data_IF_876108326080
#
_entry.id   IF_876108326080
#
_cell.length_a   1.000
_cell.length_b   1.000
_cell.length_c   1.000
_cell.angle_alpha   90.00
_cell.angle_beta   90.00
_cell.angle_gamma   90.00
#
_symmetry.space_group_name_H-M   'P 1'
#
loop_
_entity.id
_entity.type
_entity.pdbx_description
1 polymer ?
#
# COMPACT_ATOMS: atom_id res chain seq x y z
N UNK A 1 7.78 -10.99 -21.72
CA UNK A 1 8.97 -12.33 -21.75
C UNK A 1 9.88 -12.30 -20.36
N UNK A 2 9.01 -11.54 -19.04
CA UNK A 2 10.39 -11.59 -17.58
C UNK A 2 9.53 -12.55 -16.86
N UNK A 3 7.96 -12.68 -17.46
CA UNK A 3 7.12 -13.47 -15.68
C UNK A 3 7.56 -14.99 -16.10
N UNK A 4 8.24 -15.35 -17.37
CA UNK A 4 8.07 -17.04 -17.04
C UNK A 4 9.21 -17.84 -16.07
N UNK A 5 9.91 -16.79 -15.96
CA UNK A 5 11.69 -16.96 -15.15
C UNK A 5 11.41 -17.40 -14.34
N UNK A 6 10.59 -16.88 -13.21
CA UNK A 6 10.94 -16.63 -11.61
C UNK A 6 10.32 -18.06 -10.89
N UNK A 7 9.77 -19.09 -11.82
CA UNK A 7 9.42 -20.44 -11.46
C UNK A 7 10.15 -21.63 -10.77
N UNK A 8 11.36 -21.36 -11.70
CA UNK A 8 12.68 -22.15 -11.63
C UNK A 8 13.95 -21.82 -10.48
N UNK A 9 13.88 -20.50 -9.97
CA UNK A 9 14.96 -20.31 -9.43
C UNK A 9 15.00 -20.84 -7.61
N UNK A 10 16.05 -20.69 -7.52
CA UNK A 10 16.28 -21.18 -6.16
C UNK A 10 15.88 -20.26 -4.74
N UNK A 11 15.20 -20.26 -4.08
CA UNK A 11 14.75 -19.35 -2.94
C UNK A 11 16.01 -17.89 -2.72
N UNK A 12 17.03 -18.43 -2.41
CA UNK A 12 18.06 -17.50 -2.69
C UNK A 12 18.57 -16.84 -3.74
N UNK A 13 18.52 -17.28 -4.61
CA UNK A 13 18.41 -16.72 -6.22
C UNK A 13 17.72 -15.69 -6.30
N UNK A 14 16.41 -15.68 -6.11
CA UNK A 14 15.05 -14.91 -6.08
C UNK A 14 15.63 -13.43 -4.83
N UNK A 15 16.06 -13.76 -3.81
CA UNK A 15 16.54 -12.88 -2.77
C UNK A 15 17.86 -11.88 -3.16
N UNK A 16 18.38 -12.55 -4.23
CA UNK A 16 19.30 -11.51 -5.16
C UNK A 16 18.90 -11.09 -6.18
N UNK A 17 18.11 -11.42 -6.54
CA UNK A 17 17.50 -10.43 -7.56
C UNK A 17 16.70 -9.36 -7.17
N UNK A 18 16.02 -9.55 -6.32
CA UNK A 18 15.28 -8.50 -5.50
C UNK A 18 16.56 -7.49 -4.72
N UNK A 19 17.14 -8.12 -4.08
CA UNK A 19 18.31 -7.03 -3.44
C UNK A 19 18.76 -6.05 -5.26
N UNK A 20 19.20 -6.47 -5.69
CA UNK A 20 19.30 -5.35 -7.11
C UNK A 20 18.08 -4.53 -7.56
N UNK A 21 17.45 -4.84 -7.80
CA UNK A 21 15.90 -4.13 -7.84
C UNK A 21 16.04 -3.16 -6.88
N UNK A 22 16.12 -3.65 -5.17
CA UNK A 22 15.87 -2.58 -4.29
C UNK A 22 17.12 -1.56 -4.44
N UNK A 23 18.28 -1.73 -5.37
CA UNK A 23 19.05 -0.28 -5.55
C UNK A 23 18.72 0.76 -6.96
N UNK A 24 17.61 0.01 -7.35
CA UNK A 24 17.44 0.97 -8.57
C UNK A 24 16.57 2.38 -7.70
N UNK A 25 16.96 3.50 -8.78
CA UNK A 25 16.58 4.51 -8.24
C UNK A 25 15.43 4.37 -8.43
N UNK A 26 14.28 4.39 -9.14
CA UNK A 26 13.03 3.77 -9.19
C UNK A 26 13.01 3.56 -7.99
N UNK A 27 13.18 2.23 -6.89
CA UNK A 27 12.82 1.98 -5.97
C UNK A 27 12.97 2.43 -5.08
N UNK A 28 14.10 3.14 -4.73
CA UNK A 28 14.42 4.43 -4.04
C UNK A 28 13.89 5.62 -3.59
N UNK A 29 13.23 5.99 -4.94
CA UNK A 29 12.35 7.27 -4.74
C UNK A 29 11.08 6.54 -4.01
N UNK A 30 10.53 5.49 -4.90
CA UNK A 30 9.40 4.74 -3.99
C UNK A 30 9.47 4.41 -2.73
N UNK A 31 10.43 3.80 -2.37
CA UNK A 31 10.47 3.53 -0.71
C UNK A 31 10.27 4.53 0.48
N UNK A 32 11.28 5.97 -0.48
CA UNK A 32 11.15 7.32 0.22
C UNK A 32 9.97 7.61 0.50
N UNK A 33 8.52 7.27 -0.35
CA UNK A 33 7.12 7.51 -0.11
C UNK A 33 6.36 6.58 0.68
N UNK A 34 6.95 5.55 1.14
CA UNK A 34 6.46 3.97 1.36
C UNK A 34 5.95 4.60 3.34
N UNK A 35 6.88 5.46 3.78
CA UNK A 35 6.55 5.38 5.10
C UNK A 35 5.20 6.63 5.20
N UNK A 36 4.83 7.38 4.37
CA UNK A 36 3.89 7.88 4.08
C UNK A 36 2.65 7.29 4.13
N UNK A 37 2.77 6.27 3.17
CA UNK A 37 1.75 5.21 2.62
C UNK A 37 1.14 4.47 3.77
N UNK A 38 2.31 3.92 4.37
CA UNK A 38 2.07 3.03 5.82
C UNK A 38 1.45 3.73 6.96
N UNK A 39 1.86 4.91 7.53
CA UNK A 39 1.14 6.22 8.14
C UNK A 39 -0.32 6.24 7.60
N UNK A 40 -0.81 6.69 6.12
CA UNK A 40 -1.90 6.70 5.60
C UNK A 40 -3.11 5.51 6.18
N UNK A 41 -2.23 4.49 5.87
CA UNK A 41 -3.17 2.82 6.47
C UNK A 41 -3.22 3.02 8.07
N UNK A 42 -2.20 3.07 8.17
CA UNK A 42 -2.54 2.83 10.02
C UNK A 42 -3.19 4.16 10.40
N UNK A 43 -3.16 5.07 10.00
CA UNK A 43 -4.40 5.96 10.42
C UNK A 43 -5.98 5.59 10.41
N UNK A 44 -6.14 5.19 9.04
CA UNK A 44 -7.05 4.58 8.59
C UNK A 44 -7.81 3.32 9.18
N UNK A 45 -6.85 2.70 9.93
CA UNK A 45 -6.91 1.59 10.88
C UNK A 45 -7.35 1.82 12.06
N UNK A 46 -6.45 3.03 12.66
CA UNK A 46 -7.22 3.75 13.90
C UNK A 46 -8.72 4.26 13.98
N UNK A 47 -8.72 4.57 12.65
CA UNK A 47 -10.08 5.62 12.32
C UNK A 47 -11.03 3.96 12.05
N UNK A 48 -10.74 2.74 12.62
CA UNK A 48 -11.80 1.48 12.34
C UNK A 48 -11.93 1.46 11.25
N UNK A 49 -10.99 1.60 10.05
CA UNK A 49 -11.42 0.94 8.88
C UNK A 49 -10.99 -0.50 9.06
N UNK A 50 -10.30 -1.29 10.11
CA UNK A 50 -10.41 -2.50 10.57
C UNK A 50 -11.62 -3.59 10.68
N UNK A 51 -12.84 -2.86 10.86
CA UNK A 51 -14.03 -3.30 11.00
C UNK A 51 -14.94 -2.62 9.64
N UNK A 52 -15.36 -3.08 8.71
CA UNK A 52 -16.63 -2.46 7.88
C UNK A 52 -17.92 -3.28 8.82
N UNK A 53 -18.83 -2.42 8.85
CA UNK A 53 -19.99 -2.22 9.66
C UNK A 53 -20.88 -2.40 8.56
N UNK A 54 -20.67 -2.31 7.44
CA UNK A 54 -22.06 -3.07 6.16
C UNK A 54 -21.71 -4.04 5.97
N UNK A 55 -22.49 -4.29 5.55
CA UNK A 55 -22.87 -5.78 4.64
C UNK A 55 -22.69 -5.98 2.92
N UNK A 56 -22.30 -6.71 2.90
CA UNK A 56 -22.25 -7.30 1.22
C UNK A 56 -20.84 -6.67 0.45
N UNK A 57 -20.75 -6.83 -0.91
CA UNK A 57 -19.60 -6.23 -1.54
C UNK A 57 -19.57 -4.72 -1.72
N UNK A 58 -21.01 -4.36 -2.12
CA UNK A 58 -21.24 -2.89 -2.54
C UNK A 58 -20.89 -1.86 -1.00
N UNK A 59 -21.46 -2.59 0.17
CA UNK A 59 -21.49 -1.62 0.97
C UNK A 59 -20.19 -1.49 1.88
N UNK A 60 -18.94 -2.36 1.53
CA UNK A 60 -17.46 -3.00 1.55
C UNK A 60 -17.21 -1.65 0.80
N UNK A 61 -17.54 -1.37 -0.89
CA UNK A 61 -16.28 -0.56 -1.51
C UNK A 61 -17.34 0.86 -0.96
N UNK A 62 -18.38 1.19 -0.77
CA UNK A 62 -18.60 2.67 -0.21
C UNK A 62 -18.23 3.12 1.30
N UNK A 63 -17.65 2.04 2.04
CA UNK A 63 -17.23 2.08 3.82
C UNK A 63 -15.82 2.39 3.03
N UNK A 64 -15.23 1.64 2.72
CA UNK A 64 -13.72 1.80 2.48
C UNK A 64 -13.48 3.45 1.68
N UNK A 65 -14.30 3.61 0.29
CA UNK A 65 -14.29 4.81 -0.16
C UNK A 65 -14.65 6.48 0.52
N UNK A 66 -15.45 6.25 1.48
CA UNK A 66 -15.76 7.24 2.68
C UNK A 66 -14.84 7.30 3.20
N UNK A 67 -14.27 6.18 3.63
CA UNK A 67 -12.98 6.52 4.74
C UNK A 67 -11.61 6.82 4.26
N UNK A 68 -11.45 6.37 3.05
CA UNK A 68 -10.26 7.00 1.75
C UNK A 68 -10.79 8.74 1.84
N UNK A 69 -11.88 8.98 1.37
CA UNK A 69 -12.08 10.13 1.53
C UNK A 69 -11.80 11.28 2.74
N UNK A 70 -12.52 10.75 3.90
CA UNK A 70 -12.81 11.70 5.11
C UNK A 70 -11.00 12.14 5.07
N UNK A 71 -10.19 10.39 5.26
CA UNK A 71 -8.59 10.79 5.23
C UNK A 71 -8.06 12.17 4.46
N UNK A 72 -8.32 11.92 2.76
CA UNK A 72 -7.71 12.87 2.52
C UNK A 72 -8.16 14.59 2.67
N UNK A 73 -9.39 14.53 3.38
CA UNK A 73 -9.96 15.97 3.59
C UNK A 73 -9.08 16.37 5.09
N UNK A 74 -9.23 15.50 6.00
CA UNK A 74 -8.09 15.74 7.10
C UNK A 74 -6.46 16.21 6.92
N UNK A 75 -5.85 15.78 5.50
CA UNK A 75 -4.73 15.79 5.32
C UNK A 75 -4.81 17.35 4.66
N UNK A 76 -5.77 17.48 3.64
CA UNK A 76 -6.58 18.73 3.27
C UNK A 76 -6.51 19.91 4.37
N UNK A 77 -6.95 19.54 5.28
CA UNK A 77 -6.81 20.07 6.84
C UNK A 77 -6.14 20.85 7.39
N UNK A 78 -4.74 19.73 7.09
CA UNK A 78 -3.58 19.51 7.89
C UNK A 78 -2.55 20.81 7.09
N UNK A 79 -3.02 21.46 5.64
CA UNK A 79 -1.98 22.28 4.80
C UNK A 79 -2.16 23.50 4.58
N UNK A 80 -3.91 23.80 5.45
CA UNK A 80 -4.77 24.95 4.97
C UNK A 80 -4.21 25.57 6.42
#
# INVERSE_FOLDING_TARGET
MAIAVAATASRWGLIDAYKEIEQSEEFVESRRKHSAIESSINALENHRLDRCLDHGLDGFERYVALSVLARNIQILGHLL
#
